data_IF_666808647242
#
_entry.id   IF_666808647242
#
_cell.length_a   1.000
_cell.length_b   1.000
_cell.length_c   1.000
_cell.angle_alpha   90.00
_cell.angle_beta   90.00
_cell.angle_gamma   90.00
#
_symmetry.space_group_name_H-M   'P 1'
#
loop_
_entity.id
_entity.type
_entity.pdbx_description
1 polymer ?
#
# COMPACT_ATOMS: atom_id res chain seq x y z
N UNK A 1 52.88 46.02 54.84
CA UNK A 1 52.07 44.58 55.13
C UNK A 1 50.86 45.02 53.70
N UNK A 2 51.02 44.30 52.21
CA UNK A 2 49.78 44.75 52.01
C UNK A 2 48.97 43.72 51.40
N UNK A 3 47.96 43.27 51.42
CA UNK A 3 47.04 42.26 50.97
C UNK A 3 46.66 42.31 49.41
N UNK A 4 47.11 41.75 48.34
CA UNK A 4 46.68 41.34 46.76
C UNK A 4 45.39 41.02 46.99
N UNK A 5 45.02 42.01 46.04
CA UNK A 5 43.26 42.26 45.52
C UNK A 5 42.94 40.76 44.49
N UNK A 6 42.31 40.38 44.07
CA UNK A 6 41.85 39.06 43.67
C UNK A 6 41.82 39.56 41.70
N UNK A 7 42.10 38.74 40.79
CA UNK A 7 42.32 39.00 39.27
C UNK A 7 40.71 38.81 39.04
N UNK A 8 39.81 39.36 38.10
CA UNK A 8 39.07 39.43 37.51
C UNK A 8 39.17 38.37 35.89
N UNK A 9 38.58 37.65 35.75
CA UNK A 9 38.66 36.87 35.17
C UNK A 9 37.73 37.17 34.22
N UNK A 10 37.94 37.49 32.78
CA UNK A 10 36.57 37.86 32.17
C UNK A 10 36.09 36.29 31.53
N UNK A 11 34.49 36.70 32.04
CA UNK A 11 33.77 35.15 30.73
C UNK A 11 33.49 36.03 29.48
N UNK A 12 34.24 35.19 28.29
CA UNK A 12 33.72 35.45 27.12
C UNK A 12 32.00 34.57 27.40
N UNK A 13 31.05 35.07 26.67
CA UNK A 13 29.67 34.69 26.67
C UNK A 13 29.87 33.28 25.54
N UNK A 14 29.54 32.45 26.18
CA UNK A 14 28.92 31.29 25.15
C UNK A 14 28.21 31.56 23.65
N UNK A 15 28.68 31.56 22.55
CA UNK A 15 27.46 31.37 21.16
C UNK A 15 27.09 30.45 21.43
N UNK A 16 25.93 30.51 21.69
CA UNK A 16 24.86 29.33 21.44
C UNK A 16 24.42 28.76 20.15
N UNK A 17 25.09 28.38 19.16
CA UNK A 17 25.07 28.07 17.86
C UNK A 17 23.43 27.38 18.23
N UNK A 18 22.84 28.53 17.16
CA UNK A 18 21.32 27.97 17.76
C UNK A 18 21.36 26.96 16.37
N UNK A 19 21.28 25.78 16.59
CA UNK A 19 20.35 24.94 15.55
C UNK A 19 19.53 25.25 14.56
N UNK A 20 19.97 25.61 13.57
CA UNK A 20 18.93 26.00 12.22
C UNK A 20 18.18 24.77 12.01
N UNK A 21 17.40 24.14 12.26
CA UNK A 21 16.95 22.81 12.27
C UNK A 21 15.93 23.65 10.38
N UNK A 22 16.86 23.06 9.73
CA UNK A 22 15.95 23.64 8.18
C UNK A 22 15.19 22.53 8.32
N UNK A 23 13.74 22.70 8.67
CA UNK A 23 12.76 21.93 8.28
C UNK A 23 12.23 21.99 7.03
N UNK A 24 13.11 21.23 6.15
CA UNK A 24 12.45 20.98 4.82
C UNK A 24 11.13 20.42 4.91
N UNK A 25 9.87 21.15 4.41
CA UNK A 25 8.27 21.59 4.17
C UNK A 25 8.27 19.99 3.95
N UNK A 26 7.58 19.07 4.89
CA UNK A 26 7.54 17.77 3.76
C UNK A 26 5.85 18.10 3.37
N UNK A 27 6.40 17.90 1.55
CA UNK A 27 4.85 18.02 1.07
C UNK A 27 4.95 16.70 0.19
N UNK A 28 3.80 17.02 -0.83
CA UNK A 28 4.08 15.49 -2.09
C UNK A 28 5.10 15.13 -2.80
N UNK A 29 6.22 16.25 -3.23
CA UNK A 29 7.62 15.82 -3.42
C UNK A 29 8.42 15.21 -2.92
N UNK A 30 8.46 15.67 -1.72
CA UNK A 30 9.30 14.77 -0.39
C UNK A 30 9.22 13.49 -0.28
N UNK A 31 7.74 13.43 -0.03
CA UNK A 31 7.16 12.06 0.06
C UNK A 31 7.24 11.04 -1.30
N UNK A 32 7.19 11.90 -2.23
CA UNK A 32 7.21 10.87 -3.80
C UNK A 32 9.06 10.52 -3.78
N UNK A 33 9.97 11.31 -3.55
CA UNK A 33 11.44 11.37 -2.94
C UNK A 33 12.16 9.84 -2.38
N UNK A 34 11.12 9.98 -0.55
CA UNK A 34 11.42 8.85 -0.32
C UNK A 34 10.84 7.52 -0.54
N UNK A 35 10.00 7.60 -1.00
CA UNK A 35 8.98 6.19 -1.64
C UNK A 35 10.12 5.86 -3.26
N UNK A 36 9.92 6.81 -3.84
CA UNK A 36 11.19 6.41 -4.73
C UNK A 36 12.67 5.59 -4.49
N UNK A 37 13.04 5.75 -2.74
CA UNK A 37 14.63 5.18 -2.46
C UNK A 37 13.73 4.07 -1.99
N UNK A 38 12.47 3.72 -2.01
CA UNK A 38 11.82 2.51 -1.56
C UNK A 38 11.34 1.54 -2.52
N UNK A 39 11.71 2.02 -3.88
CA UNK A 39 11.53 0.97 -5.31
C UNK A 39 9.84 1.32 -4.78
N UNK A 40 9.34 2.08 -4.51
CA UNK A 40 7.55 2.12 -4.53
C UNK A 40 7.10 2.72 -6.20
N UNK A 41 6.27 1.39 -7.17
CA UNK A 41 6.43 1.83 -8.47
C UNK A 41 4.90 2.64 -8.51
N UNK A 42 4.21 2.90 -7.42
CA UNK A 42 3.18 4.19 -7.41
C UNK A 42 2.54 4.23 -6.20
N UNK A 43 1.94 5.55 -6.35
CA UNK A 43 1.47 6.05 -4.94
C UNK A 43 0.28 7.35 -5.17
N UNK A 44 -0.20 7.51 -3.91
CA UNK A 44 -1.71 8.55 -4.46
C UNK A 44 -2.04 8.79 -3.13
N UNK A 45 -3.10 10.20 -2.98
CA UNK A 45 -3.26 10.66 -1.58
C UNK A 45 -4.75 10.49 -1.21
N UNK A 46 -5.84 10.00 -0.64
CA UNK A 46 -6.34 9.85 -0.69
C UNK A 46 -7.54 10.24 0.89
N UNK A 47 -9.01 11.44 0.57
CA UNK A 47 -9.18 11.54 1.86
C UNK A 47 -9.73 10.17 2.58
N UNK A 48 -8.72 10.49 3.84
CA UNK A 48 -9.21 8.80 4.68
C UNK A 48 -11.09 8.89 5.05
N UNK A 49 -11.74 7.62 4.94
CA UNK A 49 -13.30 7.99 5.58
C UNK A 49 -13.02 6.96 6.52
N UNK A 50 -13.50 7.48 7.65
CA UNK A 50 -12.97 6.63 9.60
C UNK A 50 -14.01 5.58 9.44
N UNK A 51 -14.96 5.71 8.61
CA UNK A 51 -16.48 4.58 8.50
C UNK A 51 -15.67 3.17 8.31
N UNK A 52 -14.51 3.21 7.51
CA UNK A 52 -13.80 2.27 6.43
C UNK A 52 -13.62 0.94 7.63
N UNK A 53 -13.59 -0.70 7.85
CA UNK A 53 -13.46 -0.94 9.09
C UNK A 53 -11.80 -1.05 8.89
N UNK A 54 -11.53 -0.88 10.51
CA UNK A 54 -10.11 -0.82 10.56
C UNK A 54 -9.06 0.44 10.53
N UNK A 55 -10.02 1.35 9.70
CA UNK A 55 -9.98 2.78 9.44
C UNK A 55 -9.37 3.66 10.91
N UNK A 56 -8.40 4.04 10.96
CA UNK A 56 -7.98 5.19 12.43
C UNK A 56 -8.73 6.54 11.94
N UNK A 57 -8.22 7.49 12.96
CA UNK A 57 -8.78 8.27 12.98
C UNK A 57 -7.87 9.71 12.88
N UNK A 58 -7.34 9.73 11.14
CA UNK A 58 -7.07 10.47 10.64
C UNK A 58 -7.17 11.03 9.64
N UNK A 59 -6.93 12.39 8.60
CA UNK A 59 -7.54 12.86 7.41
C UNK A 59 -7.45 11.86 6.30
N UNK A 60 -6.18 11.98 6.42
CA UNK A 60 -5.45 11.18 5.10
C UNK A 60 -4.83 9.76 5.25
N UNK A 61 -5.28 9.03 3.86
CA UNK A 61 -4.97 8.11 3.59
C UNK A 61 -3.35 7.68 2.61
N UNK A 62 -1.93 7.30 2.58
CA UNK A 62 -1.36 7.37 1.66
C UNK A 62 -1.35 6.30 1.17
N UNK A 63 -1.69 5.56 -0.07
CA UNK A 63 -1.52 4.26 -0.36
C UNK A 63 -0.49 3.88 -1.36
N UNK A 64 0.19 2.80 -0.88
CA UNK A 64 1.40 2.69 -1.85
C UNK A 64 1.17 1.39 -2.38
N UNK A 65 1.70 1.24 -3.59
CA UNK A 65 1.67 -0.11 -4.56
C UNK A 65 2.83 -0.39 -5.16
N UNK A 66 3.40 -1.51 -4.95
CA UNK A 66 4.61 -2.38 -5.97
C UNK A 66 3.72 -3.25 -6.64
N UNK A 67 4.59 -3.24 -7.67
CA UNK A 67 4.48 -4.26 -8.93
C UNK A 67 5.40 -5.68 -8.62
N UNK A 68 3.95 -6.41 -9.09
CA UNK A 68 5.09 -8.25 -9.40
C UNK A 68 5.69 -8.42 -10.43
N UNK A 69 6.98 -9.43 -9.83
CA UNK A 69 7.99 -9.60 -11.19
C UNK A 69 7.18 -10.32 -12.49
N UNK A 70 6.91 -9.53 -13.58
CA UNK A 70 6.11 -9.56 -15.22
C UNK A 70 6.78 -11.33 -14.88
N UNK A 71 7.83 -11.76 -15.09
CA UNK A 71 8.38 -13.08 -14.88
C UNK A 71 7.20 -13.81 -14.53
N UNK A 72 7.33 -13.66 -12.81
CA UNK A 72 6.74 -14.71 -12.11
C UNK A 72 5.06 -14.46 -12.62
N UNK A 73 4.24 -13.56 -12.82
CA UNK A 73 3.07 -13.35 -13.22
C UNK A 73 2.85 -14.38 -14.23
N UNK A 74 3.71 -14.34 -15.62
CA UNK A 74 3.11 -15.43 -17.35
C UNK A 74 3.70 -16.76 -15.89
N UNK A 75 3.89 -17.33 -15.06
CA UNK A 75 4.58 -18.31 -14.43
C UNK A 75 2.55 -18.82 -13.73
N UNK A 76 1.84 -18.06 -13.73
CA UNK A 76 1.07 -18.30 -12.68
C UNK A 76 -0.72 -18.73 -13.69
N UNK A 77 -0.42 -18.96 -14.76
CA UNK A 77 -1.47 -19.45 -15.70
C UNK A 77 -2.21 -20.82 -14.92
N UNK A 78 -1.57 -21.63 -14.61
CA UNK A 78 -2.41 -22.96 -14.25
C UNK A 78 -2.18 -23.12 -12.37
N UNK A 79 -1.58 -22.02 -11.79
CA UNK A 79 -1.72 -21.82 -10.58
C UNK A 79 -0.52 -21.31 -9.78
N UNK A 80 -0.40 -21.27 -8.49
CA UNK A 80 0.70 -20.71 -7.82
C UNK A 80 2.21 -21.17 -8.13
N UNK A 81 3.17 -20.61 -7.77
CA UNK A 81 4.52 -21.01 -7.87
C UNK A 81 5.46 -21.19 -6.55
N UNK A 82 6.38 -21.71 -6.71
CA UNK A 82 7.29 -21.29 -5.60
C UNK A 82 8.12 -20.07 -6.07
N UNK A 83 8.19 -19.09 -6.81
CA UNK A 83 8.57 -17.93 -7.42
C UNK A 83 8.12 -17.56 -6.73
N UNK A 84 6.36 -17.18 -7.28
CA UNK A 84 5.27 -16.52 -7.24
C UNK A 84 4.98 -16.29 -5.15
N UNK A 85 5.33 -17.49 -4.69
CA UNK A 85 5.34 -17.31 -2.97
C UNK A 85 6.50 -16.55 -2.56
N UNK A 86 7.68 -16.44 -2.96
CA UNK A 86 8.68 -15.96 -2.68
C UNK A 86 8.66 -14.09 -3.04
N UNK A 87 7.85 -14.17 -4.47
CA UNK A 87 7.49 -12.91 -4.90
C UNK A 87 7.04 -12.41 -3.98
N UNK A 88 5.68 -12.47 -3.60
CA UNK A 88 4.56 -12.13 -2.97
C UNK A 88 5.05 -11.59 -0.93
N UNK A 89 6.19 -12.41 -0.77
CA UNK A 89 6.52 -12.09 0.80
C UNK A 89 7.36 -11.45 0.46
N UNK A 90 8.31 -11.36 -0.53
CA UNK A 90 9.32 -9.98 -0.65
C UNK A 90 8.91 -8.67 -0.49
N UNK A 91 7.68 -8.54 -1.68
CA UNK A 91 7.05 -7.37 -1.82
C UNK A 91 6.01 -6.94 -0.51
N UNK A 92 5.80 -7.89 0.63
CA UNK A 92 5.06 -7.45 1.43
C UNK A 92 6.10 -6.93 2.70
N UNK A 93 7.66 -7.45 2.99
CA UNK A 93 8.41 -7.33 3.43
C UNK A 93 8.85 -5.95 2.77
N UNK A 94 8.96 -5.58 1.50
CA UNK A 94 9.65 -4.07 0.95
C UNK A 94 7.85 -2.77 1.01
N UNK A 95 7.16 -3.24 1.14
CA UNK A 95 6.15 -2.52 1.11
C UNK A 95 5.62 -2.03 3.35
N UNK A 96 6.39 -2.99 3.74
CA UNK A 96 5.97 -2.96 5.27
C UNK A 96 7.47 -2.07 5.59
N UNK A 97 8.77 -1.94 4.84
CA UNK A 97 9.72 -0.88 5.11
C UNK A 97 9.63 0.17 4.38
N UNK A 98 8.86 0.20 2.93
CA UNK A 98 8.88 1.47 2.69
C UNK A 98 7.43 2.41 4.01
N UNK A 99 6.42 1.69 4.16
CA UNK A 99 5.21 2.56 5.11
C UNK A 99 6.31 2.66 6.69
N UNK A 100 7.59 1.70 7.19
CA UNK A 100 7.53 2.26 8.61
C UNK A 100 8.58 3.51 8.43
N UNK A 101 9.32 3.38 6.95
CA UNK A 101 10.40 4.71 6.67
C UNK A 101 9.43 5.94 6.33
N UNK A 102 8.43 5.63 5.82
CA UNK A 102 7.34 7.15 5.91
C UNK A 102 6.72 7.47 7.21
N UNK A 103 6.44 6.48 7.81
CA UNK A 103 5.98 6.72 9.40
C UNK A 103 7.17 7.53 10.04
N UNK A 104 8.15 6.84 9.96
CA UNK A 104 9.30 7.36 10.62
C UNK A 104 9.85 9.13 10.61
N UNK A 105 9.32 9.23 9.00
CA UNK A 105 9.40 10.41 8.36
C UNK A 105 8.50 11.41 9.15
N UNK A 106 7.54 10.90 8.71
CA UNK A 106 6.31 12.03 9.54
C UNK A 106 6.67 12.40 10.70
N UNK A 107 6.64 11.46 11.20
CA UNK A 107 6.82 11.76 12.65
C UNK A 107 8.00 12.24 13.61
N UNK A 108 9.13 12.68 12.53
CA UNK A 108 10.44 13.66 12.46
C UNK A 108 9.85 14.93 12.17
N UNK A 109 9.00 14.72 11.47
CA UNK A 109 8.68 16.36 11.14
C UNK A 109 7.13 16.94 12.01
N UNK A 110 7.22 15.97 12.90
CA UNK A 110 6.18 16.21 14.40
C UNK A 110 4.38 16.12 13.12
N UNK A 111 4.06 15.02 12.27
CA UNK A 111 3.22 14.39 12.30
C UNK A 111 2.60 13.36 13.04
N UNK A 112 1.37 13.21 13.02
CA UNK A 112 1.02 11.00 13.56
C UNK A 112 1.21 10.84 12.55
N UNK A 113 1.60 9.58 12.28
CA UNK A 113 1.41 8.51 11.03
C UNK A 113 1.33 7.08 11.97
N UNK A 114 0.48 6.23 11.37
CA UNK A 114 0.09 4.96 11.32
C UNK A 114 0.04 4.02 10.19
N UNK A 115 0.86 3.25 10.04
CA UNK A 115 0.47 2.17 8.92
C UNK A 115 0.38 1.30 9.23
N UNK A 116 -0.82 0.39 8.21
CA UNK A 116 -1.28 -0.99 8.04
C UNK A 116 -0.62 -1.94 7.19
N UNK A 117 -0.25 -2.76 7.72
CA UNK A 117 0.42 -3.80 7.49
C UNK A 117 -0.13 -4.70 5.83
N UNK A 118 0.72 -4.79 4.89
CA UNK A 118 0.61 -5.51 3.60
C UNK A 118 -0.11 -6.72 3.54
N UNK A 119 -0.03 -7.09 4.64
CA UNK A 119 -0.80 -8.68 4.73
C UNK A 119 -1.44 -8.73 6.09
N UNK A 120 -2.73 -8.69 6.42
CA UNK A 120 -3.40 -9.02 7.73
C UNK A 120 -2.96 -10.24 8.10
N UNK A 121 -2.39 -10.08 9.68
CA UNK A 121 -2.94 -10.97 10.48
C UNK A 121 -3.26 -11.18 11.78
N UNK A 122 -4.65 -12.17 11.94
CA UNK A 122 -5.36 -12.07 12.90
C UNK A 122 -4.67 -12.51 14.09
N UNK A 123 -3.65 -13.57 13.74
CA UNK A 123 -2.98 -13.81 14.96
C UNK A 123 -1.85 -12.37 16.12
N UNK A 124 -2.07 -11.79 14.96
CA UNK A 124 -1.38 -10.31 15.70
C UNK A 124 -1.79 -9.82 15.95
N UNK A 125 -3.13 -9.79 16.25
CA UNK A 125 -4.20 -8.78 16.93
C UNK A 125 -4.67 -7.54 15.32
N UNK A 126 -3.94 -7.46 14.55
CA UNK A 126 -4.02 -6.42 13.24
C UNK A 126 -5.35 -6.41 12.98
N UNK A 127 -6.16 -5.29 13.02
CA UNK A 127 -7.37 -4.39 12.22
C UNK A 127 -7.54 -5.02 10.43
N UNK A 128 -8.74 -5.75 10.05
CA UNK A 128 -8.48 -5.88 8.23
C UNK A 128 -8.61 -4.68 8.08
N UNK A 129 -7.89 -3.71 7.21
CA UNK A 129 -8.56 -2.74 6.66
C UNK A 129 -8.16 -3.09 5.08
N UNK A 130 -9.16 -2.29 4.13
CA UNK A 130 -9.22 -2.34 2.89
C UNK A 130 -8.39 -1.30 2.05
N UNK A 131 -6.96 -1.99 1.99
CA UNK A 131 -6.10 -1.34 1.52
C UNK A 131 -6.78 -0.95 -0.30
N UNK A 132 -7.32 -1.88 -0.97
CA UNK A 132 -7.95 -1.75 -2.15
C UNK A 132 -8.72 -0.29 -1.97
N UNK A 133 -9.60 0.10 -1.36
CA UNK A 133 -10.35 1.14 -1.32
C UNK A 133 -9.55 2.10 -0.92
N UNK A 134 -8.80 2.08 -0.54
CA UNK A 134 -7.98 3.27 -0.14
C UNK A 134 -7.35 3.88 -1.65
N UNK A 135 -6.25 2.60 -1.53
CA UNK A 135 -5.87 2.77 -3.81
C UNK A 135 -7.26 3.38 -4.83
N UNK A 136 -8.30 2.58 -4.49
CA UNK A 136 -9.45 3.55 -5.63
C UNK A 136 -9.64 5.20 -5.05
N UNK A 137 -9.79 5.16 -4.22
CA UNK A 137 -9.80 6.67 -3.26
C UNK A 137 -9.02 7.63 -3.83
N UNK A 138 -7.40 7.15 -3.86
CA UNK A 138 -6.17 7.62 -3.92
C UNK A 138 -5.84 7.89 -5.88
N UNK A 139 -6.95 7.74 -6.62
CA UNK A 139 -7.19 7.79 -7.67
C UNK A 139 -6.21 6.43 -8.74
N UNK A 140 -5.54 5.31 -7.68
CA UNK A 140 -4.33 4.35 -8.36
C UNK A 140 -5.17 4.04 -9.50
N UNK A 141 -6.85 3.51 -9.32
CA UNK A 141 -7.14 1.86 -9.91
C UNK A 141 -8.34 1.76 -9.87
N UNK A 142 -8.81 0.61 -10.24
CA UNK A 142 -10.61 0.26 -9.75
C UNK A 142 -10.25 -0.95 -9.35
N UNK A 143 -11.87 -1.30 -8.81
CA UNK A 143 -11.44 -3.13 -8.39
C UNK A 143 -12.15 -3.73 -9.66
N UNK A 144 -11.36 -4.65 -9.97
CA UNK A 144 -12.02 -5.85 -11.19
C UNK A 144 -12.84 -6.28 -10.23
N UNK A 145 -13.53 -7.65 -11.46
CA UNK A 145 -14.24 -8.73 -11.33
C UNK A 145 -14.34 -9.47 -10.51
N UNK A 146 -13.01 -10.18 -10.24
CA UNK A 146 -12.67 -10.96 -9.04
C UNK A 146 -12.21 -10.51 -7.60
N UNK A 147 -12.72 -9.19 -7.83
CA UNK A 147 -12.54 -8.29 -6.49
C UNK A 147 -11.01 -7.92 -6.42
N UNK A 148 -9.87 -8.27 -7.03
CA UNK A 148 -8.49 -7.32 -6.89
C UNK A 148 -8.76 -6.42 -7.36
N UNK A 149 -7.77 -5.47 -6.72
CA UNK A 149 -7.68 -4.08 -7.36
C UNK A 149 -6.57 -4.00 -8.78
N UNK A 150 -7.19 -3.30 -9.83
CA UNK A 150 -6.58 -3.18 -11.04
C UNK A 150 -5.96 -1.99 -11.43
N UNK A 151 -4.48 -1.89 -11.02
CA UNK A 151 -3.98 -0.34 -11.56
C UNK A 151 -4.20 -0.64 -12.98
N UNK A 152 -3.99 0.86 -13.79
CA UNK A 152 -4.53 0.89 -15.35
C UNK A 152 -2.77 0.54 -15.65
N UNK A 153 -2.03 0.76 -15.39
CA UNK A 153 -0.44 0.28 -15.93
C UNK A 153 -0.11 -1.18 -15.39
N UNK A 154 -0.36 -1.74 -14.70
CA UNK A 154 -0.06 -3.11 -13.92
C UNK A 154 -0.54 -4.14 -13.71
N UNK A 155 -2.08 -3.74 -14.06
CA UNK A 155 -3.28 -4.63 -13.83
C UNK A 155 -3.51 -4.66 -12.22
N UNK A 156 -3.65 -6.34 -12.00
CA UNK A 156 -3.64 -7.01 -10.88
C UNK A 156 -2.38 -7.65 -10.44
N UNK A 157 -1.24 -7.40 -10.81
CA UNK A 157 0.09 -7.70 -10.38
C UNK A 157 0.92 -6.69 -9.46
N UNK A 158 -0.21 -6.14 -8.61
CA UNK A 158 0.37 -5.04 -7.44
C UNK A 158 0.39 -6.37 -5.83
N UNK A 159 0.78 -5.21 -5.17
CA UNK A 159 0.79 -5.65 -3.55
C UNK A 159 0.44 -3.98 -3.36
N UNK A 160 -0.26 -3.81 -1.86
CA UNK A 160 -0.86 -2.55 -2.14
C UNK A 160 -0.19 -2.66 0.15
N UNK A 161 -0.03 -1.30 0.53
CA UNK A 161 -0.42 -0.77 1.80
C UNK A 161 -0.61 0.36 1.61
N UNK A 162 -0.84 0.95 2.95
CA UNK A 162 -1.39 2.26 3.61
C UNK A 162 -0.59 2.94 4.30
N UNK A 163 -0.36 3.68 4.73
CA UNK A 163 -0.28 5.17 5.93
C UNK A 163 -1.13 6.11 5.72
N UNK A 164 -1.38 6.33 7.14
CA UNK A 164 -2.36 7.40 7.58
C UNK A 164 -1.76 8.36 8.46
N UNK A 165 -1.97 9.75 7.94
CA UNK A 165 -1.68 10.74 8.52
C UNK A 165 -2.17 12.13 9.00
N UNK A 166 -2.01 12.97 9.79
CA UNK A 166 -2.56 14.47 9.72
C UNK A 166 -1.55 15.13 8.98
N UNK A 167 -0.75 14.98 8.35
CA UNK A 167 0.21 15.95 7.46
C UNK A 167 -1.25 15.83 6.41
N UNK A 168 -1.37 17.64 6.15
CA UNK A 168 -2.00 17.74 5.46
C UNK A 168 -1.64 18.00 3.34
N UNK A 169 -2.56 17.24 2.84
CA UNK A 169 -1.96 16.27 1.72
C UNK A 169 -3.43 16.98 0.29
N UNK A 170 -2.85 17.73 -0.59
CA UNK A 170 -4.23 17.08 -1.69
C UNK A 170 -4.56 15.99 -2.23
N UNK A 171 -5.47 15.63 -1.75
CA UNK A 171 -6.16 14.21 -2.40
C UNK A 171 -6.48 13.86 -3.74
N UNK A 172 -6.28 12.74 -4.20
CA UNK A 172 -6.44 12.62 -5.59
C UNK A 172 -8.00 12.17 -6.25
N UNK A 173 -8.12 12.10 -7.60
CA UNK A 173 -9.68 12.29 -7.86
C UNK A 173 -9.56 10.53 -7.63
N UNK A 174 -10.92 10.26 -6.74
CA UNK A 174 -11.34 9.11 -6.71
C UNK A 174 -11.53 8.07 -7.91
N UNK A 175 -11.45 7.20 -8.49
CA UNK A 175 -11.67 5.97 -9.81
C UNK A 175 -12.89 5.80 -9.06
N UNK A 176 -14.18 5.68 -9.77
CA UNK A 176 -15.81 5.44 -9.33
C UNK A 176 -16.08 4.53 -10.42
N UNK A 177 -15.61 4.18 -11.32
CA UNK A 177 -15.97 2.93 -12.50
C UNK A 177 -15.15 2.21 -12.69
N UNK A 178 -15.21 0.72 -13.03
CA UNK A 178 -14.62 -0.05 -13.30
C UNK A 178 -14.14 -0.06 -14.76
N UNK A 179 -12.54 -0.37 -14.55
CA UNK A 179 -12.61 -0.11 -15.87
C UNK A 179 -12.18 -1.58 -16.82
N UNK A 180 -12.67 -2.57 -16.29
CA UNK A 180 -12.81 -3.90 -17.18
C UNK A 180 -13.93 -4.41 -18.06
N UNK A 181 -14.96 -3.12 -18.22
CA UNK A 181 -15.87 -3.58 -19.27
C UNK A 181 -16.46 -4.74 -19.71
N UNK A 182 -16.67 -5.25 -20.83
CA UNK A 182 -17.18 -6.38 -21.52
C UNK A 182 -15.92 -7.57 -21.29
N UNK A 183 -14.56 -7.53 -20.77
CA UNK A 183 -13.62 -8.22 -20.76
C UNK A 183 -14.04 -9.42 -19.44
N UNK A 184 -13.79 -10.77 -19.37
CA UNK A 184 -13.93 -11.63 -18.91
C UNK A 184 -12.97 -12.62 -18.30
N UNK A 185 -11.82 -12.20 -19.35
CA UNK A 185 -10.62 -13.14 -19.09
C UNK A 185 -10.37 -13.66 -17.74
N UNK A 186 -10.42 -13.21 -16.73
CA UNK A 186 -10.21 -13.66 -15.34
C UNK A 186 -10.96 -13.99 -14.39
N UNK A 187 -12.67 -14.15 -15.12
CA UNK A 187 -13.74 -14.66 -14.50
C UNK A 187 -13.87 -16.05 -15.09
N UNK A 188 -13.31 -16.26 -16.79
CA UNK A 188 -13.45 -17.50 -17.07
C UNK A 188 -11.90 -18.13 -17.15
N UNK A 189 -11.27 -17.84 -16.82
CA UNK A 189 -9.73 -18.32 -16.29
C UNK A 189 -10.55 -19.11 -14.77
N UNK A 190 -10.62 -18.59 -13.62
CA UNK A 190 -11.13 -19.27 -13.04
C UNK A 190 -11.69 -20.69 -12.64
N UNK A 191 -10.74 -21.58 -12.10
CA UNK A 191 -11.36 -22.66 -11.79
C UNK A 191 -12.46 -23.15 -11.38
N UNK A 192 -12.54 -21.87 -10.04
CA UNK A 192 -13.64 -22.36 -9.23
C UNK A 192 -15.21 -21.27 -9.35
N UNK A 193 -14.71 -20.65 -10.25
CA UNK A 193 -15.86 -20.26 -10.85
C UNK A 193 -15.87 -19.02 -9.69
N UNK A 194 -14.91 -18.46 -9.35
CA UNK A 194 -15.05 -17.17 -8.04
C UNK A 194 -15.84 -16.02 -8.29
N UNK A 195 -15.82 -15.09 -9.67
CA UNK A 195 -15.86 -13.85 -10.41
C UNK A 195 -17.59 -14.11 -10.38
N UNK A 196 -18.23 -12.84 -10.09
CA UNK A 196 -19.42 -13.18 -10.89
C UNK A 196 -19.85 -11.74 -12.39
N UNK A 197 -18.87 -11.67 -12.54
CA UNK A 197 -18.94 -10.87 -13.55
C UNK A 197 -19.71 -9.67 -13.36
N UNK A 198 -19.94 -8.86 -12.61
CA UNK A 198 -20.72 -8.13 -12.11
C UNK A 198 -19.01 -6.91 -12.00
N UNK A 199 -19.54 -5.49 -12.57
CA UNK A 199 -18.58 -4.51 -12.82
C UNK A 199 -19.15 -3.89 -11.48
N UNK A 200 -17.39 -3.46 -10.53
CA UNK A 200 -17.45 -2.81 -9.87
C UNK A 200 -18.12 -1.16 -9.56
N UNK A 201 -18.49 -0.81 -8.33
CA UNK A 201 -18.85 0.29 -7.96
C UNK A 201 -18.49 0.28 -6.58
N UNK A 202 -18.57 2.03 -5.97
CA UNK A 202 -18.23 2.44 -4.76
C UNK A 202 -19.70 2.36 -3.89
N UNK A 203 -19.10 1.58 -3.07
CA UNK A 203 -20.03 1.28 -1.81
C UNK A 203 -20.57 -0.65 -2.02
N UNK A 204 -20.12 -1.30 -3.16
CA UNK A 204 -20.51 -2.43 -3.91
C UNK A 204 -19.92 -3.40 -2.57
N UNK A 205 -20.46 -4.25 -1.93
CA UNK A 205 -20.01 -5.73 -1.01
C UNK A 205 -19.10 -6.35 -1.60
N UNK A 206 -18.03 -7.08 -1.09
CA UNK A 206 -17.11 -7.73 -1.66
C UNK A 206 -17.56 -8.92 -2.81
N UNK A 207 -19.02 -9.47 -1.54
CA UNK A 207 -19.45 -10.81 -2.36
C UNK A 207 -20.69 -10.61 -3.42
N UNK A 208 -21.15 -9.52 -4.05
CA UNK A 208 -21.74 -9.10 -5.20
C UNK A 208 -20.86 -9.41 -6.31
N UNK A 209 -19.27 -9.03 -6.20
CA UNK A 209 -18.70 -9.05 -7.15
C UNK A 209 -18.04 -10.67 -7.16
N UNK A 210 -17.73 -11.43 -5.85
CA UNK A 210 -16.95 -12.62 -6.15
C UNK A 210 -17.11 -13.33 -4.62
N UNK A 211 -16.94 -14.38 -5.12
CA UNK A 211 -16.96 -15.86 -3.60
C UNK A 211 -15.85 -16.19 -3.47
N UNK A 212 -15.26 -15.17 -1.87
CA UNK A 212 -14.64 -15.42 -1.36
C UNK A 212 -14.10 -17.08 -0.78
N UNK A 213 -15.05 -17.24 -0.56
CA UNK A 213 -15.25 -18.86 -0.06
C UNK A 213 -14.62 -19.85 -0.82
N UNK A 214 -15.54 -20.02 -1.96
CA UNK A 214 -14.94 -20.61 -3.52
C UNK A 214 -13.29 -20.41 -3.51
N UNK A 215 -13.20 -18.92 -3.75
CA UNK A 215 -11.28 -18.55 -3.89
C UNK A 215 -10.77 -19.40 -3.03
N UNK A 216 -11.11 -19.37 -1.89
CA UNK A 216 -10.53 -19.82 -0.45
C UNK A 216 -10.13 -21.42 -0.93
N UNK A 217 -11.40 -22.06 -0.76
CA UNK A 217 -11.34 -23.48 -0.78
C UNK A 217 -10.15 -24.17 -2.32
N UNK A 218 -10.44 -23.29 -3.18
CA UNK A 218 -9.41 -23.65 -4.45
C UNK A 218 -8.09 -23.47 -4.16
N UNK A 219 -7.66 -22.15 -3.54
CA UNK A 219 -6.33 -21.90 -2.65
C UNK A 219 -5.88 -22.93 -1.88
N UNK A 220 -6.48 -23.70 -0.99
CA UNK A 220 -6.16 -24.61 0.04
C UNK A 220 -6.39 -25.78 -1.07
N UNK A 221 -6.24 -26.24 -2.36
CA UNK A 221 -6.19 -27.26 -2.71
C UNK A 221 -4.07 -27.33 -3.28
N UNK A 222 -3.66 -26.19 -3.54
CA UNK A 222 -2.73 -26.41 -3.77
C UNK A 222 -1.32 -26.63 -2.51
N UNK A 223 -0.34 -27.41 -3.17
CA UNK A 223 0.19 -28.14 -2.14
C UNK A 223 2.10 -27.67 -3.06
N UNK A 224 1.99 -27.02 -3.80
CA UNK A 224 2.99 -26.91 -4.53
C UNK A 224 3.91 -25.38 -3.44
N UNK A 225 3.22 -24.73 -2.73
CA UNK A 225 2.98 -23.60 -2.12
C UNK A 225 2.66 -23.79 -0.43
N UNK A 226 3.25 -22.70 0.18
CA UNK A 226 2.97 -22.61 1.95
C UNK A 226 1.46 -21.79 1.94
N UNK A 227 1.85 -20.77 1.25
CA UNK A 227 0.84 -19.54 1.62
C UNK A 227 -0.54 -20.14 0.84
N UNK A 228 -1.57 -19.37 1.26
CA UNK A 228 -3.41 -19.22 0.69
C UNK A 228 -2.58 -18.33 -0.70
N UNK A 229 -2.26 -18.80 -1.99
CA UNK A 229 -2.54 -17.52 -2.55
C UNK A 229 -2.96 -18.65 -3.98
N UNK A 230 -2.59 -17.56 -4.86
CA UNK A 230 -3.03 -18.46 -6.34
C UNK A 230 -2.47 -17.94 -7.61
N UNK A 231 -3.40 -16.68 -7.87
CA UNK A 231 -2.43 -15.93 -9.00
C UNK A 231 -2.86 -16.35 -10.33
N UNK A 232 -3.88 -17.21 -10.93
CA UNK A 232 -4.72 -17.58 -12.40
C UNK A 232 -5.31 -16.37 -13.04
N UNK A 233 -6.43 -15.30 -12.26
CA UNK A 233 -6.83 -14.56 -12.26
C UNK A 233 -5.87 -13.58 -12.36
N UNK A 234 -4.40 -12.83 -12.26
CA UNK A 234 -3.85 -12.08 -11.92
C UNK A 234 -3.21 -12.40 -13.55
N UNK A 235 -2.46 -13.51 -14.28
CA UNK A 235 -2.38 -13.77 -15.06
C UNK A 235 -3.16 -13.65 -16.56
N UNK A 236 -4.29 -14.32 -16.03
CA UNK A 236 -5.14 -14.08 -16.97
C UNK A 236 -5.77 -12.66 -17.20
N UNK A 237 -5.57 -11.64 -16.70
CA UNK A 237 -5.78 -10.20 -16.83
C UNK A 237 -4.66 -9.38 -17.97
N UNK A 238 -5.29 -8.96 -18.93
CA UNK A 238 -4.88 -8.08 -19.93
C UNK A 238 -4.20 -7.10 -19.91
N UNK A 239 -4.12 -6.66 -18.23
CA UNK A 239 -3.63 -5.16 -17.86
C UNK A 239 -2.50 -5.71 -17.38
N UNK A 240 -2.40 -6.97 -16.49
CA UNK A 240 -1.53 -7.90 -16.17
C UNK A 240 0.04 -7.90 -17.05
N UNK A 241 -0.22 -8.24 -18.60
CA UNK A 241 0.78 -8.71 -19.52
C UNK A 241 1.43 -7.36 -20.08
N UNK A 242 0.82 -6.19 -19.81
CA UNK A 242 1.06 -4.90 -21.27
C UNK A 242 2.50 -4.42 -20.97
N UNK A 243 3.34 -4.89 -20.17
CA UNK A 243 4.78 -4.62 -19.68
C UNK A 243 5.88 -5.11 -19.48
#
# INVERSE_FOLDING_TARGET
MSPEGPSTASRTPAHSLGKVKMLHVLDRHAIGQILRTKEVDAWGVAANDPRLPGAPDYPIAISILMRLDPLVVRGLKHGPTLDYQQEYFRLNVALDDATGTLVDVLEVHGHRAERVQATFDKNNGDKPFPHKTAATSAGLGWIGKTALFISPEFGPAVRLSTVFTDLELPAGEPVVKSGCGVCRECVDACPAGCGRDVLWRPGMAREELFDAGACRHHMTSFTSVEAEICGICIAACPFALQH
#
